data_IF_486664115356
#
_entry.id   IF_486664115356
#
_cell.length_a   1.000
_cell.length_b   1.000
_cell.length_c   1.000
_cell.angle_alpha   90.00
_cell.angle_beta   90.00
_cell.angle_gamma   90.00
#
_symmetry.space_group_name_H-M   'P 1'
#
loop_
_entity.id
_entity.type
_entity.pdbx_description
1 polymer ?
#
# COMPACT_ATOMS: atom_id res chain seq x y z
N UNK A 1 -20.51 16.28 -19.18
CA UNK A 1 -18.84 15.99 -19.32
C UNK A 1 -18.70 15.13 -20.02
N UNK A 2 -17.72 14.38 -20.90
CA UNK A 2 -17.52 13.25 -21.60
C UNK A 2 -16.13 12.86 -21.33
N UNK A 3 -15.36 11.65 -21.37
CA UNK A 3 -14.30 11.11 -21.64
C UNK A 3 -13.70 11.25 -23.01
N UNK A 4 -12.90 11.82 -22.80
CA UNK A 4 -12.37 12.46 -24.44
C UNK A 4 -11.14 11.44 -24.71
N UNK A 5 -9.87 11.02 -23.69
CA UNK A 5 -9.15 10.10 -24.04
C UNK A 5 -8.42 10.17 -22.74
N UNK A 6 -8.43 8.61 -22.96
CA UNK A 6 -7.39 7.86 -21.49
C UNK A 6 -6.30 7.63 -22.23
N UNK A 7 -4.96 8.44 -21.62
CA UNK A 7 -3.45 7.97 -21.67
C UNK A 7 -2.84 7.25 -20.88
N UNK A 8 -1.83 6.53 -21.09
CA UNK A 8 -0.99 5.56 -19.83
C UNK A 8 0.71 6.17 -20.46
N UNK A 9 0.80 7.22 -19.74
CA UNK A 9 2.14 8.78 -19.79
C UNK A 9 3.24 7.23 -18.79
N UNK A 10 3.94 7.12 -19.41
CA UNK A 10 5.48 6.68 -19.49
C UNK A 10 6.58 7.39 -18.80
N UNK A 11 6.75 7.71 -17.97
CA UNK A 11 7.88 8.86 -17.47
C UNK A 11 9.24 8.41 -17.06
N UNK A 12 10.62 9.31 -17.40
CA UNK A 12 11.87 8.59 -16.64
C UNK A 12 12.66 9.66 -16.40
N UNK A 13 13.31 9.26 -15.40
CA UNK A 13 14.11 10.36 -14.94
C UNK A 13 15.04 9.51 -13.89
N UNK A 14 16.25 10.64 -12.94
CA UNK A 14 17.39 10.03 -12.56
C UNK A 14 16.73 9.84 -10.89
N UNK A 15 17.08 8.83 -10.13
CA UNK A 15 16.83 9.35 -8.80
C UNK A 15 18.09 9.40 -8.64
N UNK A 16 18.34 10.30 -7.61
CA UNK A 16 19.78 10.70 -6.81
C UNK A 16 20.15 9.92 -5.99
N UNK A 17 20.09 8.69 -5.93
CA UNK A 17 20.52 7.83 -4.71
C UNK A 17 21.52 6.92 -5.28
N UNK A 18 22.93 7.12 -4.44
CA UNK A 18 24.03 6.64 -4.67
C UNK A 18 24.23 4.88 -3.73
N UNK A 19 24.90 3.81 -4.14
CA UNK A 19 25.11 2.74 -3.62
C UNK A 19 23.98 2.09 -3.29
N UNK A 20 23.33 0.59 -2.39
CA UNK A 20 22.86 -0.09 -2.18
C UNK A 20 21.03 0.82 -1.75
N UNK A 21 20.31 1.35 -2.69
CA UNK A 21 19.02 1.52 -1.94
C UNK A 21 18.14 0.68 -1.26
N UNK A 22 18.15 -0.58 -1.41
CA UNK A 22 17.70 -1.67 -0.99
C UNK A 22 18.70 -2.65 -0.14
N UNK A 23 18.26 -2.81 1.24
CA UNK A 23 19.54 -3.76 2.12
C UNK A 23 18.90 -4.94 2.33
N UNK A 24 17.76 -5.06 2.40
CA UNK A 24 17.09 -6.35 2.88
C UNK A 24 15.62 -6.74 1.85
N UNK A 25 15.19 -7.91 1.57
CA UNK A 25 13.93 -8.06 0.52
C UNK A 25 13.31 -8.94 1.60
N UNK A 26 11.69 -8.70 1.22
CA UNK A 26 11.13 -9.61 2.02
C UNK A 26 10.74 -10.76 1.70
N UNK A 27 10.51 -11.48 3.01
CA UNK A 27 10.46 -13.14 3.24
C UNK A 27 9.19 -13.21 1.86
N UNK A 28 9.20 -13.97 0.81
CA UNK A 28 8.07 -14.24 -0.10
C UNK A 28 7.48 -15.97 -0.08
N UNK A 29 6.36 -15.98 0.04
CA UNK A 29 5.62 -17.57 -0.21
C UNK A 29 6.27 -18.29 -0.92
N UNK A 30 7.08 -17.69 -1.96
CA UNK A 30 7.83 -18.21 -2.93
C UNK A 30 9.37 -19.00 -2.07
N UNK A 31 9.72 -18.45 -0.91
CA UNK A 31 11.17 -18.81 -0.25
C UNK A 31 10.79 -20.66 0.51
N UNK A 32 9.60 -21.24 0.35
CA UNK A 32 9.49 -22.39 0.96
C UNK A 32 10.28 -23.23 -0.15
N UNK A 33 10.53 -22.94 -1.37
CA UNK A 33 11.62 -23.76 -2.07
C UNK A 33 13.48 -23.00 -1.88
N UNK A 34 14.17 -23.82 -1.46
CA UNK A 34 15.73 -23.56 -1.01
C UNK A 34 16.08 -22.74 -2.07
N UNK A 35 15.90 -22.76 -3.41
CA UNK A 35 16.65 -22.07 -4.50
C UNK A 35 16.60 -20.27 -4.09
N UNK A 36 15.42 -20.36 -4.02
CA UNK A 36 14.32 -18.93 -4.00
C UNK A 36 15.07 -17.97 -2.56
N UNK A 37 15.52 -18.61 -1.40
CA UNK A 37 15.97 -18.60 -0.50
C UNK A 37 17.12 -17.12 -0.26
N UNK A 38 17.92 -17.99 -0.94
CA UNK A 38 19.18 -17.27 -1.24
C UNK A 38 19.64 -15.91 -2.09
N UNK A 39 18.36 -16.10 -2.92
CA UNK A 39 18.13 -15.10 -4.07
C UNK A 39 18.28 -13.52 -3.56
N UNK A 40 19.07 -12.37 -3.44
CA UNK A 40 18.90 -11.18 -2.79
C UNK A 40 18.04 -10.30 -3.50
N UNK A 41 17.39 -10.75 -4.85
CA UNK A 41 17.13 -9.66 -5.80
C UNK A 41 15.41 -9.22 -4.98
N UNK A 42 14.97 -8.43 -5.72
CA UNK A 42 13.40 -7.77 -5.72
C UNK A 42 13.68 -7.28 -7.53
N UNK A 43 12.21 -8.35 -7.74
CA UNK A 43 12.27 -7.83 -9.43
C UNK A 43 11.61 -6.86 -9.45
N UNK A 44 10.35 -5.90 -8.65
CA UNK A 44 10.32 -4.91 -8.81
C UNK A 44 10.91 -3.52 -8.53
N UNK A 45 12.16 -3.76 -7.93
CA UNK A 45 12.88 -2.39 -7.87
C UNK A 45 13.73 -1.90 -9.31
N UNK A 46 13.66 -0.53 -9.39
CA UNK A 46 14.56 -0.08 -10.61
C UNK A 46 15.47 -0.72 -10.56
N UNK A 47 16.41 -1.08 -11.88
CA UNK A 47 17.37 -1.44 -12.19
C UNK A 47 18.55 -0.49 -11.88
N UNK A 48 19.32 -0.80 -11.62
CA UNK A 48 20.41 -0.09 -11.14
C UNK A 48 22.25 -0.92 -12.20
N UNK A 49 22.48 0.19 -13.02
CA UNK A 49 23.82 0.28 -13.73
C UNK A 49 25.06 0.73 -12.62
N UNK A 50 25.51 0.21 -12.47
CA UNK A 50 27.17 0.23 -11.33
C UNK A 50 26.36 0.92 -10.12
N UNK A 51 27.45 1.41 -9.48
CA UNK A 51 27.08 2.32 -7.92
C UNK A 51 26.53 4.06 -8.11
N UNK A 52 25.99 3.89 -9.85
CA UNK A 52 25.67 5.25 -9.56
C UNK A 52 23.82 5.33 -9.32
N UNK A 53 23.67 6.54 -9.21
CA UNK A 53 21.93 6.83 -9.76
C UNK A 53 21.26 5.64 -9.90
N UNK A 54 19.68 5.49 -9.72
CA UNK A 54 19.01 4.46 -10.16
C UNK A 54 17.96 5.23 -11.35
N UNK A 55 18.05 4.93 -12.86
CA UNK A 55 17.14 5.37 -13.43
C UNK A 55 15.52 4.66 -13.51
N UNK A 56 14.59 5.66 -12.64
CA UNK A 56 13.65 5.68 -12.53
C UNK A 56 12.49 5.26 -13.60
N UNK A 57 11.62 4.44 -13.65
CA UNK A 57 10.56 4.36 -14.88
C UNK A 57 9.03 4.49 -14.44
N UNK A 58 8.49 5.12 -14.33
CA UNK A 58 7.05 5.04 -14.16
C UNK A 58 6.14 5.23 -15.03
N UNK A 59 4.75 4.80 -14.51
CA UNK A 59 3.56 4.87 -15.60
C UNK A 59 2.64 5.22 -14.47
N UNK A 60 1.97 6.51 -15.68
CA UNK A 60 0.55 7.22 -15.50
C UNK A 60 -0.34 6.91 -16.24
N UNK A 61 -1.69 7.14 -15.45
CA UNK A 61 -2.83 7.03 -16.03
C UNK A 61 -3.42 8.45 -15.96
N UNK A 62 -3.63 8.79 -17.05
CA UNK A 62 -4.20 10.29 -17.31
C UNK A 62 -5.80 9.95 -17.85
N UNK A 63 -6.77 10.54 -17.33
CA UNK A 63 -8.25 10.18 -18.20
C UNK A 63 -8.66 12.17 -18.05
N UNK A 64 -8.70 12.15 -19.34
CA UNK A 64 -9.24 14.00 -20.32
C UNK A 64 -10.75 13.87 -20.47
N UNK A 65 -11.03 14.65 -20.07
CA UNK A 65 -12.57 15.24 -20.29
C UNK A 65 -12.57 16.38 -21.43
N UNK A 66 -14.13 16.60 -21.96
CA UNK A 66 -14.28 17.53 -23.07
C UNK A 66 -14.42 18.53 -22.85
N UNK A 67 -14.32 19.34 -21.43
CA UNK A 67 -13.84 20.51 -20.71
C UNK A 67 -12.71 20.77 -19.93
N UNK A 68 -11.62 20.10 -20.01
CA UNK A 68 -10.00 20.26 -20.45
C UNK A 68 -9.57 19.87 -19.12
N UNK A 69 -10.47 19.30 -18.14
CA UNK A 69 -9.72 18.49 -17.09
C UNK A 69 -9.70 17.31 -17.24
N UNK A 70 -8.03 16.36 -16.59
CA UNK A 70 -7.59 15.33 -16.47
C UNK A 70 -7.32 15.55 -15.38
N UNK A 71 -8.14 14.12 -14.88
CA UNK A 71 -7.17 13.06 -13.60
C UNK A 71 -6.15 12.73 -13.58
N UNK A 72 -5.21 12.15 -12.54
CA UNK A 72 -4.35 11.65 -12.72
C UNK A 72 -3.99 10.40 -11.89
N UNK A 73 -3.62 8.86 -11.82
CA UNK A 73 -3.16 8.02 -10.88
C UNK A 73 -1.98 7.05 -11.21
N UNK A 74 -1.50 6.73 -10.39
CA UNK A 74 -0.30 6.01 -10.21
C UNK A 74 0.60 6.44 -9.23
N UNK A 75 2.32 5.65 -9.19
CA UNK A 75 2.58 4.92 -10.74
C UNK A 75 2.13 3.53 -10.93
N UNK A 76 1.82 2.99 -11.84
CA UNK A 76 1.03 1.59 -11.78
C UNK A 76 2.21 1.02 -12.32
N UNK A 77 2.19 -0.68 -12.41
CA UNK A 77 2.78 -1.36 -13.04
C UNK A 77 2.59 -1.51 -14.47
N UNK A 78 3.66 -2.03 -15.20
CA UNK A 78 3.54 -2.45 -16.67
C UNK A 78 2.36 -3.54 -16.78
N UNK A 79 1.80 -3.88 -16.26
CA UNK A 79 0.87 -5.46 -16.68
C UNK A 79 -0.82 -4.28 -16.57
N UNK A 80 -0.58 -3.90 -14.50
CA UNK A 80 -1.83 -2.94 -14.75
C UNK A 80 -2.26 -1.59 -15.77
N UNK A 81 -1.13 -0.81 -16.36
CA UNK A 81 -1.10 -0.74 -17.65
C UNK A 81 -1.80 -1.11 -18.93
N UNK A 82 -0.90 -2.27 -18.73
CA UNK A 82 -1.73 -3.18 -20.43
C UNK A 82 -3.15 -3.16 -20.15
N UNK A 83 -3.36 -3.70 -19.04
CA UNK A 83 -4.76 -4.16 -18.95
C UNK A 83 -5.68 -3.24 -19.24
N UNK A 84 -5.26 -1.82 -18.42
CA UNK A 84 -6.17 -0.23 -18.79
C UNK A 84 -6.23 -0.30 -20.17
N UNK A 85 -5.25 -0.27 -21.46
CA UNK A 85 -5.03 0.06 -22.58
C UNK A 85 -5.56 -0.60 -23.13
N UNK A 86 -5.66 -2.09 -23.07
CA UNK A 86 -6.24 -3.01 -24.41
C UNK A 86 -7.82 -3.48 -23.94
N UNK A 87 -7.94 -3.46 -22.65
CA UNK A 87 -9.08 -4.12 -22.48
C UNK A 87 -10.08 -2.86 -21.56
N UNK A 88 -9.75 -1.92 -21.35
CA UNK A 88 -10.39 -0.91 -20.07
C UNK A 88 -10.63 0.22 -20.74
N UNK A 89 -9.83 0.50 -21.32
CA UNK A 89 -10.25 2.07 -22.40
C UNK A 89 -10.94 2.37 -23.41
N UNK A 90 -11.04 1.09 -23.77
CA UNK A 90 -12.47 1.15 -25.12
C UNK A 90 -13.95 1.39 -24.34
N UNK A 91 -14.23 1.12 -23.23
CA UNK A 91 -15.18 1.34 -22.58
C UNK A 91 -15.44 2.98 -21.84
N UNK A 92 -14.46 3.30 -21.45
CA UNK A 92 -14.13 4.78 -21.07
C UNK A 92 -14.83 5.77 -22.27
N UNK A 93 -13.87 5.76 -22.93
CA UNK A 93 -14.29 6.99 -24.47
C UNK A 93 -15.95 7.32 -24.42
N UNK A 94 -16.46 8.33 -24.21
CA UNK A 94 -17.29 9.02 -24.30
C UNK A 94 -18.34 8.63 -22.83
N UNK A 95 -17.93 8.05 -22.29
CA UNK A 95 -18.60 7.74 -20.40
C UNK A 95 -18.29 9.10 -19.87
N UNK A 96 -19.46 9.53 -18.61
CA UNK A 96 -19.53 10.62 -17.62
C UNK A 96 -18.42 10.48 -16.82
N UNK A 97 -17.77 11.21 -16.80
CA UNK A 97 -16.83 10.76 -15.74
C UNK A 97 -16.67 10.70 -14.60
N UNK A 98 -18.25 11.88 -14.01
CA UNK A 98 -18.49 12.16 -12.90
C UNK A 98 -19.47 10.63 -12.72
N UNK A 99 -19.96 9.74 -12.92
CA UNK A 99 -20.39 8.81 -13.00
C UNK A 99 -19.79 7.70 -12.57
N UNK A 100 -18.54 7.79 -11.64
CA UNK A 100 -17.64 7.18 -10.95
C UNK A 100 -18.63 5.65 -10.43
N UNK A 101 -19.14 5.43 -9.55
CA UNK A 101 -20.01 4.66 -9.31
C UNK A 101 -20.64 3.19 -10.39
N UNK A 102 -21.40 4.07 -11.33
CA UNK A 102 -21.37 3.36 -12.74
C UNK A 102 -20.63 2.99 -13.93
N UNK A 103 -19.53 3.66 -13.99
CA UNK A 103 -18.20 2.91 -14.77
C UNK A 103 -17.43 1.84 -13.87
N UNK A 104 -17.44 2.19 -12.54
CA UNK A 104 -16.85 1.03 -12.07
C UNK A 104 -17.70 -0.26 -12.04
N UNK A 105 -18.92 -0.01 -12.09
CA UNK A 105 -20.14 -1.33 -11.73
C UNK A 105 -19.83 -2.04 -13.52
N UNK A 106 -20.35 -0.87 -14.48
CA UNK A 106 -19.84 -1.64 -15.63
C UNK A 106 -18.37 -2.37 -15.94
N UNK A 107 -17.34 -1.58 -15.45
CA UNK A 107 -15.98 -2.66 -15.88
C UNK A 107 -16.10 -4.04 -14.92
N UNK A 108 -16.10 -3.61 -13.53
CA UNK A 108 -16.72 -4.87 -12.60
C UNK A 108 -17.48 -5.58 -13.15
N UNK A 109 -18.54 -5.74 -14.28
CA UNK A 109 -19.62 -6.78 -14.44
C UNK A 109 -18.97 -6.99 -16.12
N UNK A 110 -18.49 -6.27 -16.70
CA UNK A 110 -17.25 -6.70 -18.00
C UNK A 110 -16.33 -7.62 -18.16
N UNK A 111 -15.41 -7.43 -16.62
CA UNK A 111 -14.36 -8.34 -16.70
C UNK A 111 -14.79 -9.55 -15.13
N UNK A 112 -16.31 -9.93 -15.81
CA UNK A 112 -16.16 -11.03 -14.69
C UNK A 112 -15.33 -12.26 -14.08
N UNK A 113 -14.10 -12.61 -14.92
CA UNK A 113 -13.02 -13.37 -14.94
C UNK A 113 -11.72 -12.58 -14.14
N UNK A 114 -11.71 -11.27 -14.20
CA UNK A 114 -10.62 -10.34 -13.43
C UNK A 114 -10.98 -9.58 -11.86
N UNK A 115 -11.81 -10.22 -11.03
CA UNK A 115 -12.74 -9.70 -10.15
C UNK A 115 -11.14 -9.71 -8.94
N UNK A 116 -10.18 -10.27 -9.20
CA UNK A 116 -9.16 -10.10 -8.16
C UNK A 116 -8.09 -9.67 -9.05
N UNK A 117 -6.85 -9.52 -8.24
CA UNK A 117 -5.14 -9.36 -9.41
C UNK A 117 -5.33 -8.12 -9.86
N UNK A 118 -4.50 -8.38 -11.22
CA UNK A 118 -4.28 -7.26 -12.16
C UNK A 118 -5.63 -6.56 -13.39
N UNK A 119 -6.66 -7.54 -13.42
CA UNK A 119 -7.66 -6.18 -13.79
C UNK A 119 -8.42 -5.24 -12.41
N UNK A 120 -8.70 -5.90 -11.36
CA UNK A 120 -9.05 -5.26 -10.41
C UNK A 120 -8.20 -4.22 -9.58
N UNK A 121 -6.89 -4.15 -9.80
CA UNK A 121 -5.94 -3.20 -9.80
C UNK A 121 -6.04 -1.80 -10.84
N UNK A 122 -6.16 -2.31 -12.17
CA UNK A 122 -6.42 -1.83 -13.25
C UNK A 122 -7.80 -0.99 -13.20
N UNK A 123 -8.90 -1.19 -12.48
CA UNK A 123 -9.89 -1.04 -12.56
C UNK A 123 -10.24 0.23 -11.23
N UNK A 124 -8.99 -0.08 -10.05
CA UNK A 124 -8.72 0.50 -8.92
C UNK A 124 -7.87 2.05 -9.27
N UNK A 125 -6.80 1.96 -10.36
CA UNK A 125 -6.60 3.08 -10.74
C UNK A 125 -7.61 4.26 -11.85
N UNK A 126 -8.04 3.44 -12.46
CA UNK A 126 -9.29 4.13 -13.47
C UNK A 126 -10.23 4.76 -12.07
N UNK A 127 -10.63 4.30 -11.31
CA UNK A 127 -11.37 4.82 -10.58
C UNK A 127 -10.92 6.09 -9.04
N UNK A 128 -9.61 5.93 -8.68
CA UNK A 128 -8.66 6.98 -8.21
C UNK A 128 -8.84 8.01 -9.60
N UNK A 129 -8.21 8.18 -10.54
CA UNK A 129 -8.19 8.85 -11.59
C UNK A 129 -9.47 9.50 -11.89
N UNK A 130 -10.60 9.28 -11.91
CA UNK A 130 -12.20 9.56 -11.83
C UNK A 130 -12.48 10.90 -10.31
N UNK A 131 -11.61 10.27 -9.67
CA UNK A 131 -11.92 10.94 -8.03
C UNK A 131 -11.49 12.06 -8.25
N UNK A 132 -9.70 12.11 -8.51
CA UNK A 132 -8.62 13.05 -8.99
C UNK A 132 -9.62 14.27 -9.87
N UNK A 133 -9.88 13.74 -10.90
CA UNK A 133 -10.54 14.49 -11.87
C UNK A 133 -12.32 15.03 -11.52
N UNK A 134 -12.90 14.37 -10.96
CA UNK A 134 -14.22 15.05 -9.92
C UNK A 134 -13.33 16.35 -8.36
N UNK A 135 -12.72 15.94 -7.65
CA UNK A 135 -11.61 17.04 -7.35
C UNK A 135 -11.07 17.78 -8.27
N UNK A 136 -11.09 17.94 -9.11
CA UNK A 136 -10.22 19.08 -10.12
C UNK A 136 -11.03 19.59 -10.72
N UNK A 137 -12.21 19.28 -11.36
CA UNK A 137 -13.30 20.15 -11.80
C UNK A 137 -13.92 20.81 -10.61
N UNK A 138 -14.24 20.23 -9.19
CA UNK A 138 -14.97 21.31 -8.03
C UNK A 138 -14.34 21.72 -8.03
N UNK A 139 -12.97 21.60 -8.19
CA UNK A 139 -12.01 22.75 -7.01
C UNK A 139 -11.72 22.35 -5.98
N UNK A 140 -12.11 21.57 -5.15
CA UNK A 140 -12.02 20.55 -4.16
C UNK A 140 -10.87 19.57 -4.02
N UNK A 141 -10.28 19.14 -2.82
CA UNK A 141 -9.96 17.89 -2.92
C UNK A 141 -10.23 17.24 -2.38
N UNK A 142 -10.23 15.63 -2.31
CA UNK A 142 -11.24 14.21 -2.73
C UNK A 142 -12.04 13.85 -1.32
N UNK A 143 -11.29 14.25 -0.06
CA UNK A 143 -12.09 13.92 0.73
C UNK A 143 -13.48 14.92 1.43
N UNK A 144 -13.06 16.13 0.87
CA UNK A 144 -14.52 17.26 1.01
C UNK A 144 -15.80 16.70 -0.01
N UNK A 145 -15.44 15.95 -1.37
CA UNK A 145 -15.97 14.87 -1.46
C UNK A 145 -16.88 14.09 -0.96
N UNK A 146 -16.21 13.11 -0.13
CA UNK A 146 -16.40 12.28 0.93
C UNK A 146 -16.93 12.44 2.17
N UNK A 147 -17.23 13.92 2.12
CA UNK A 147 -17.86 14.61 3.18
C UNK A 147 -16.96 14.74 4.46
N UNK A 148 -15.90 15.03 4.57
CA UNK A 148 -14.75 15.57 5.14
C UNK A 148 -14.59 17.16 4.77
N UNK A 149 -13.89 17.74 5.36
CA UNK A 149 -12.55 16.77 6.66
C UNK A 149 -13.06 16.35 8.12
N UNK A 150 -12.99 15.67 8.39
CA UNK A 150 -13.18 15.35 9.92
C UNK A 150 -11.67 15.62 10.70
N UNK A 151 -10.55 15.21 10.38
CA UNK A 151 -9.05 15.12 10.75
C UNK A 151 -8.72 15.59 9.59
N UNK A 152 -7.17 16.43 9.50
CA UNK A 152 -6.23 16.99 8.37
C UNK A 152 -5.07 17.00 8.91
N UNK A 153 -4.76 16.32 10.05
CA UNK A 153 -3.41 15.73 10.72
C UNK A 153 -4.19 13.99 11.03
N UNK A 154 -2.95 13.32 10.37
CA UNK A 154 -3.01 12.04 10.05
C UNK A 154 -1.80 11.40 11.27
N UNK A 155 -1.93 10.79 11.95
CA UNK A 155 -0.93 10.05 12.72
C UNK A 155 -0.20 9.17 11.47
N UNK A 156 1.17 8.82 11.49
CA UNK A 156 1.70 8.01 10.47
C UNK A 156 2.86 6.75 11.11
N UNK A 157 2.33 5.60 10.49
CA UNK A 157 3.64 4.90 11.48
C UNK A 157 4.74 4.67 10.23
N UNK A 158 5.97 4.20 10.58
CA UNK A 158 7.00 4.28 10.10
C UNK A 158 7.33 2.76 9.38
N UNK A 159 7.18 2.19 8.07
CA UNK A 159 6.88 0.46 7.21
C UNK A 159 8.33 0.47 6.96
N UNK A 160 9.04 -0.21 7.68
CA UNK A 160 10.92 -0.32 7.44
C UNK A 160 11.71 -1.21 6.41
N UNK A 161 10.30 -1.65 5.52
CA UNK A 161 10.76 -2.36 4.15
C UNK A 161 11.69 -2.07 3.61
N UNK A 162 12.95 -2.90 3.39
CA UNK A 162 13.86 -2.60 2.35
C UNK A 162 15.47 -1.96 3.02
N UNK A 163 15.00 -1.95 4.35
CA UNK A 163 16.29 -2.06 5.79
C UNK A 163 16.51 -2.96 6.15
N UNK A 164 18.08 -2.86 6.59
CA UNK A 164 19.14 -3.89 7.28
C UNK A 164 18.09 -4.77 8.39
N UNK A 165 18.28 -5.95 8.66
CA UNK A 165 17.53 -6.63 9.89
C UNK A 165 18.81 -6.35 10.84
N UNK A 166 20.33 -6.48 10.62
CA UNK A 166 21.40 -6.54 11.85
C UNK A 166 20.86 -5.40 12.71
N UNK A 167 21.29 -6.21 13.44
CA UNK A 167 20.40 -5.55 15.29
C UNK A 167 20.97 -3.90 15.55
N UNK A 168 22.51 -3.59 15.55
CA UNK A 168 23.00 -2.38 15.59
C UNK A 168 22.29 -1.39 14.24
N UNK A 169 22.37 -2.01 13.40
CA UNK A 169 21.48 -0.91 11.77
C UNK A 169 20.18 -0.86 12.17
N UNK A 170 19.42 -2.30 12.55
CA UNK A 170 17.92 -1.81 12.85
C UNK A 170 17.84 -1.03 14.16
N UNK A 171 18.59 -1.13 15.22
CA UNK A 171 18.09 -0.40 16.66
C UNK A 171 18.58 1.48 16.33
N UNK A 172 19.50 1.13 15.46
CA UNK A 172 19.93 2.79 15.35
C UNK A 172 19.13 3.57 14.67
N UNK A 173 18.57 2.68 13.67
CA UNK A 173 17.06 3.49 12.27
C UNK A 173 16.07 3.38 13.40
N UNK A 174 15.57 2.26 14.33
CA UNK A 174 15.08 2.58 14.85
C UNK A 174 14.55 3.86 16.02
N UNK A 175 15.38 4.00 16.45
CA UNK A 175 15.82 5.53 17.51
C UNK A 175 16.05 6.78 16.86
N UNK A 176 16.27 6.39 15.73
CA UNK A 176 15.95 7.76 14.35
C UNK A 176 14.72 7.91 14.34
N UNK A 177 13.91 7.02 14.02
CA UNK A 177 12.66 6.92 13.37
C UNK A 177 11.53 7.94 14.60
N UNK A 178 11.99 7.23 15.92
CA UNK A 178 11.39 7.86 17.45
C UNK A 178 11.93 9.35 17.71
N UNK A 179 13.09 9.94 17.04
CA UNK A 179 13.63 11.24 16.81
C UNK A 179 13.20 11.87 15.74
N UNK A 180 12.32 11.37 14.57
CA UNK A 180 11.95 12.08 13.81
C UNK A 180 10.13 11.63 13.97
N UNK A 181 9.82 11.72 15.14
CA UNK A 181 8.78 11.87 15.55
C UNK A 181 7.70 10.25 15.18
N UNK A 182 8.26 9.48 15.00
CA UNK A 182 7.74 8.35 14.91
C UNK A 182 7.01 7.87 15.90
N UNK A 183 6.09 7.26 16.45
CA UNK A 183 5.08 6.16 17.54
C UNK A 183 4.77 4.93 17.15
N UNK A 184 5.11 4.27 16.32
CA UNK A 184 4.66 3.05 15.66
C UNK A 184 5.27 2.89 14.59
N UNK A 185 6.17 1.68 14.33
CA UNK A 185 6.96 1.21 13.42
C UNK A 185 7.13 -0.41 12.36
N UNK A 186 6.95 -0.48 11.81
CA UNK A 186 6.18 -1.97 11.08
C UNK A 186 8.05 -2.74 10.53
N UNK A 187 8.35 -3.95 10.86
CA UNK A 187 9.36 -4.29 10.44
C UNK A 187 8.88 -5.73 9.98
N UNK A 188 10.10 -6.26 8.77
CA UNK A 188 9.66 -7.31 8.42
C UNK A 188 10.66 -8.14 8.13
N UNK A 189 11.22 -9.51 9.63
CA UNK A 189 11.91 -10.19 9.47
C UNK A 189 11.80 -10.85 8.53
N UNK A 190 12.87 -11.33 7.71
CA UNK A 190 13.46 -12.05 7.05
C UNK A 190 14.78 -12.87 7.28
N UNK A 191 14.73 -14.37 7.07
CA UNK A 191 16.02 -14.82 7.66
C UNK A 191 16.27 -15.97 6.29
N UNK A 192 17.53 -16.22 5.71
CA UNK A 192 17.65 -17.28 4.69
C UNK A 192 17.77 -18.57 4.99
N UNK A 193 17.89 -19.50 6.87
CA UNK A 193 17.55 -19.76 7.67
C UNK A 193 16.73 -21.18 7.05
N UNK A 194 16.82 -22.58 6.52
CA UNK A 194 15.72 -23.24 6.41
C UNK A 194 15.23 -23.65 7.75
N UNK A 195 15.98 -24.07 8.78
CA UNK A 195 15.75 -24.16 10.62
C UNK A 195 14.73 -23.61 10.80
N UNK A 196 13.50 -23.72 11.45
CA UNK A 196 12.43 -22.70 11.92
C UNK A 196 13.03 -22.46 13.49
N UNK A 197 13.58 -23.32 13.92
CA UNK A 197 13.81 -22.38 15.54
C UNK A 197 14.55 -21.29 15.48
N UNK A 198 15.82 -21.50 13.97
CA UNK A 198 16.79 -20.35 14.39
C UNK A 198 15.68 -19.01 13.51
N UNK A 199 15.07 -19.29 12.61
CA UNK A 199 13.96 -18.58 12.27
C UNK A 199 13.73 -17.34 13.73
N UNK A 200 13.05 -18.75 14.12
CA UNK A 200 12.10 -17.71 15.48
C UNK A 200 12.78 -17.55 16.55
N UNK A 201 14.18 -17.84 16.52
CA UNK A 201 15.28 -17.22 17.74
C UNK A 201 16.08 -15.70 16.94
N UNK A 202 16.42 -15.48 15.74
CA UNK A 202 16.37 -14.28 15.10
C UNK A 202 15.55 -13.71 15.15
N UNK A 203 13.87 -13.72 14.64
CA UNK A 203 12.97 -13.41 14.63
C UNK A 203 13.06 -12.20 16.25
N UNK A 204 12.74 -13.46 17.54
CA UNK A 204 12.64 -12.77 18.64
C UNK A 204 13.80 -11.82 19.52
N UNK A 205 15.22 -12.50 18.75
CA UNK A 205 16.06 -11.13 18.96
C UNK A 205 15.97 -10.16 18.26
N UNK A 206 15.69 -10.06 16.99
CA UNK A 206 15.29 -8.70 16.57
C UNK A 206 14.09 -7.84 17.34
N UNK A 207 13.37 -8.14 17.53
CA UNK A 207 12.73 -7.63 18.26
C UNK A 207 12.39 -7.31 19.65
N UNK A 208 13.27 -7.82 20.38
CA UNK A 208 13.93 -7.74 21.53
C UNK A 208 14.33 -6.48 21.60
N UNK A 209 15.54 -6.53 20.35
CA UNK A 209 16.72 -5.54 20.36
C UNK A 209 16.33 -4.34 19.96
N UNK A 210 14.74 -4.28 19.55
CA UNK A 210 13.81 -2.62 19.06
C UNK A 210 13.57 -2.32 20.15
N UNK A 211 12.50 -3.39 20.64
CA UNK A 211 12.00 -3.07 21.72
C UNK A 211 12.44 -2.23 23.09
N UNK A 212 14.01 -2.96 23.45
CA UNK A 212 14.84 -2.04 24.02
C UNK A 212 15.57 -0.72 23.77
N UNK A 213 15.72 -0.66 22.48
CA UNK A 213 16.19 0.37 21.78
C UNK A 213 14.96 1.87 21.83
N UNK A 214 14.07 1.53 21.83
CA UNK A 214 12.29 2.35 21.42
C UNK A 214 12.05 2.61 22.45
N UNK A 215 11.75 2.04 23.16
CA UNK A 215 11.15 1.97 25.02
C UNK A 215 9.62 1.03 24.52
N UNK A 216 8.75 1.40 25.85
CA UNK A 216 7.16 1.32 25.64
C UNK A 216 6.19 1.63 25.09
N UNK A 217 6.66 3.22 25.00
CA UNK A 217 5.85 4.46 24.37
C UNK A 217 5.98 4.17 22.80
N UNK A 218 6.82 3.09 21.94
CA UNK A 218 6.46 2.93 20.69
C UNK A 218 5.93 1.66 20.32
N UNK A 219 5.02 1.75 19.52
CA UNK A 219 4.31 0.66 18.79
C UNK A 219 5.26 0.00 18.14
N UNK A 220 5.39 -1.29 18.07
CA UNK A 220 5.80 -2.47 17.37
C UNK A 220 5.50 -3.24 16.45
N UNK A 221 5.29 -3.36 15.43
CA UNK A 221 4.25 -3.98 14.53
C UNK A 221 5.57 -5.42 13.79
N UNK A 222 5.23 -6.31 13.84
CA UNK A 222 5.80 -7.35 12.44
C UNK A 222 4.84 -7.27 11.30
N UNK A 223 5.50 -7.53 10.33
CA UNK A 223 4.95 -8.42 9.21
C UNK A 223 5.63 -9.66 8.56
N UNK A 224 4.78 -10.32 8.59
CA UNK A 224 5.41 -11.87 8.28
C UNK A 224 5.45 -12.14 6.23
N UNK A 225 4.65 -11.43 5.69
CA UNK A 225 4.50 -11.16 4.38
C UNK A 225 4.12 -12.64 3.95
N UNK A 226 2.97 -13.56 4.33
CA UNK A 226 2.73 -14.88 4.07
C UNK A 226 3.63 -16.07 4.01
N UNK A 227 4.60 -16.02 5.07
CA UNK A 227 5.79 -16.93 4.89
C UNK A 227 5.57 -17.53 5.81
N UNK A 228 4.50 -17.52 6.98
CA UNK A 228 4.72 -18.41 7.99
C UNK A 228 3.96 -20.10 7.91
N UNK A 229 4.08 -21.24 8.58
CA UNK A 229 2.79 -21.99 8.52
C UNK A 229 2.29 -22.08 10.32
N UNK A 230 1.66 -22.75 10.53
CA UNK A 230 0.74 -22.54 12.00
C UNK A 230 1.63 -22.79 12.78
N UNK A 231 2.38 -24.03 12.79
CA UNK A 231 3.34 -24.27 14.20
C UNK A 231 4.61 -23.27 13.89
N UNK A 232 4.71 -22.48 13.31
CA UNK A 232 5.71 -21.47 13.32
C UNK A 232 4.73 -20.17 14.21
N UNK A 233 3.57 -19.89 13.05
CA UNK A 233 3.13 -18.85 14.05
C UNK A 233 2.45 -18.67 15.19
N UNK A 234 2.21 -20.42 15.90
CA UNK A 234 1.72 -20.55 16.72
C UNK A 234 3.39 -20.23 18.10
N UNK A 235 4.55 -20.54 17.47
CA UNK A 235 5.05 -20.41 18.72
C UNK A 235 5.95 -18.85 18.13
N UNK A 236 5.83 -18.47 17.73
CA UNK A 236 6.06 -17.22 17.23
C UNK A 236 5.06 -15.85 18.38
N UNK A 237 3.83 -16.34 18.08
CA UNK A 237 2.77 -15.44 18.69
C UNK A 237 3.54 -16.12 20.34
N UNK A 238 4.02 -17.07 20.83
CA UNK A 238 4.06 -17.48 22.08
C UNK A 238 5.03 -16.50 22.61
N UNK A 239 6.74 -16.48 22.27
CA UNK A 239 7.85 -16.42 22.24
C UNK A 239 7.74 -14.41 22.04
N UNK A 240 7.26 -14.11 21.16
CA UNK A 240 6.68 -12.46 21.04
C UNK A 240 5.93 -11.99 21.62
N UNK A 241 4.80 -12.63 22.51
CA UNK A 241 3.99 -11.83 23.30
C UNK A 241 4.75 -11.17 24.75
N UNK A 242 5.73 -11.63 25.36
CA UNK A 242 6.06 -10.63 25.90
C UNK A 242 6.65 -9.17 25.28
N UNK A 243 6.87 -9.10 24.46
CA UNK A 243 7.22 -8.10 23.45
C UNK A 243 6.06 -6.93 22.87
N UNK A 244 4.80 -6.97 23.23
CA UNK A 244 3.66 -6.33 23.32
C UNK A 244 3.83 -5.58 21.92
N UNK A 245 3.84 -6.49 20.87
CA UNK A 245 3.90 -6.44 19.16
C UNK A 245 1.99 -5.60 19.23
N UNK A 246 2.11 -4.86 18.29
CA UNK A 246 0.68 -4.07 18.18
C UNK A 246 -0.04 -5.25 16.91
N UNK A 247 0.63 -5.51 16.51
CA UNK A 247 -0.05 -6.74 15.11
C UNK A 247 1.22 -7.70 14.91
N UNK A 248 0.61 -8.78 14.46
CA UNK A 248 1.67 -9.75 13.16
C UNK A 248 1.28 -9.46 12.03
N UNK A 249 0.98 -9.26 10.96
CA UNK A 249 0.84 -8.65 9.52
C UNK A 249 0.80 -10.16 8.70
N UNK A 250 -0.22 -10.65 8.17
CA UNK A 250 -0.20 -11.53 6.80
C UNK A 250 0.67 -12.17 7.11
N UNK A 251 0.11 -13.67 8.28
CA UNK A 251 1.01 -15.00 8.49
C UNK A 251 0.75 -15.80 7.96
N UNK A 252 -0.19 -16.63 7.05
CA UNK A 252 -0.22 -16.77 6.03
C UNK A 252 -1.04 -16.50 4.52
N UNK A 253 -1.01 -17.61 3.72
CA UNK A 253 -1.89 -16.85 2.20
C UNK A 253 -2.86 -16.21 2.47
N UNK A 254 -3.51 -15.39 1.23
CA UNK A 254 -4.93 -15.34 1.87
C UNK A 254 -5.95 -16.18 1.63
N UNK A 255 -5.91 -17.32 0.65
CA UNK A 255 -6.76 -18.34 0.99
C UNK A 255 -7.00 -19.00 2.03
N UNK A 256 -6.24 -18.75 3.09
CA UNK A 256 -6.15 -19.69 4.45
C UNK A 256 -7.00 -19.20 5.03
N UNK A 257 -8.02 -18.33 4.55
CA UNK A 257 -8.90 -17.84 5.89
C UNK A 257 -9.55 -18.24 7.03
N UNK A 258 -9.77 -19.60 6.93
CA UNK A 258 -9.87 -20.17 8.62
C UNK A 258 -8.73 -20.39 9.48
N UNK A 259 -7.29 -20.64 8.69
CA UNK A 259 -6.63 -20.53 9.57
C UNK A 259 -5.97 -18.89 10.55
N UNK A 260 -6.40 -18.00 9.70
CA UNK A 260 -6.46 -17.09 10.10
C UNK A 260 -7.67 -16.90 10.97
N UNK A 261 -8.99 -17.13 11.53
CA UNK A 261 -9.54 -16.83 12.11
C UNK A 261 -8.96 -17.94 13.57
N UNK A 262 -8.88 -19.05 12.74
CA UNK A 262 -8.19 -19.70 13.93
C UNK A 262 -6.99 -19.49 15.33
N UNK A 263 -6.04 -18.69 14.05
CA UNK A 263 -5.22 -18.05 14.73
C UNK A 263 -5.38 -17.10 15.42
N UNK A 264 -6.07 -16.07 15.26
CA UNK A 264 -6.74 -14.94 15.74
C UNK A 264 -7.62 -15.46 17.04
N UNK A 265 -8.21 -16.12 17.09
CA UNK A 265 -8.95 -16.89 18.65
C UNK A 265 -7.78 -17.29 19.40
N UNK A 266 -6.62 -17.83 19.23
CA UNK A 266 -5.82 -18.28 20.27
C UNK A 266 -4.93 -17.09 20.21
N UNK A 267 -4.06 -15.87 19.40
CA UNK A 267 -3.14 -15.14 19.26
C UNK A 267 -3.61 -14.38 20.62
N UNK A 268 -2.75 -13.96 21.57
CA UNK A 268 -2.17 -12.90 22.30
C UNK A 268 -1.73 -11.25 21.78
N UNK A 269 -1.78 -11.67 20.43
CA UNK A 269 -1.18 -10.31 19.71
C UNK A 269 -1.76 -10.58 18.66
N UNK A 270 -2.77 -9.04 17.99
CA UNK A 270 -3.71 -8.88 17.02
C UNK A 270 -3.12 -9.43 15.66
N UNK A 271 -4.09 -9.65 14.92
CA UNK A 271 -3.75 -10.32 13.41
C UNK A 271 -4.27 -9.19 12.67
N UNK A 272 -3.10 -8.72 11.71
CA UNK A 272 -3.70 -7.88 10.51
C UNK A 272 -3.46 -8.45 9.53
N UNK A 273 -4.44 -7.77 8.70
CA UNK A 273 -3.84 -8.08 7.42
C UNK A 273 -4.59 -8.08 5.96
N UNK A 274 -5.00 -7.75 5.00
CA UNK A 274 -5.74 -8.02 3.50
C UNK A 274 -5.56 -7.09 2.76
N UNK A 275 -4.06 -6.55 2.55
CA UNK A 275 -3.41 -6.23 1.71
C UNK A 275 -3.83 -6.59 0.06
N UNK A 276 -3.47 -8.36 -0.07
CA UNK A 276 -3.82 -8.98 -1.12
C UNK A 276 -5.14 -9.47 -1.46
N UNK A 277 -6.09 -8.87 -0.97
CA UNK A 277 -7.69 -9.22 -0.58
C UNK A 277 -8.06 -7.80 -1.22
N UNK A 278 -9.72 -8.28 -2.36
CA UNK A 278 -9.99 -7.51 -3.21
C UNK A 278 -11.92 -7.62 -2.81
N UNK A 279 -11.92 -5.76 -3.16
CA UNK A 279 -13.85 -6.12 -2.98
C UNK A 279 -14.28 -6.03 -1.45
N UNK A 280 -15.56 -5.52 -1.32
CA UNK A 280 -16.19 -5.43 0.04
C UNK A 280 -16.26 -7.10 0.07
N UNK A 281 -16.71 -7.55 -1.41
CA UNK A 281 -17.10 -9.21 -1.40
C UNK A 281 -16.22 -10.28 -0.74
N UNK A 282 -14.75 -9.75 -1.26
CA UNK A 282 -13.81 -10.31 -0.52
C UNK A 282 -13.68 -10.15 0.99
N UNK A 283 -13.54 -9.08 1.50
CA UNK A 283 -13.36 -8.78 3.00
C UNK A 283 -14.40 -9.32 3.85
N UNK A 284 -15.62 -9.54 2.98
CA UNK A 284 -16.41 -9.44 4.47
C UNK A 284 -16.98 -11.05 4.63
N UNK A 285 -16.20 -12.23 4.31
CA UNK A 285 -16.07 -12.98 4.79
C UNK A 285 -14.90 -13.10 5.42
N UNK A 286 -13.71 -12.42 5.52
CA UNK A 286 -12.83 -11.91 7.22
C UNK A 286 -13.73 -11.43 7.90
N UNK A 287 -14.67 -10.62 7.87
CA UNK A 287 -15.32 -10.14 8.86
C UNK A 287 -15.72 -11.05 9.33
N UNK A 288 -16.82 -11.35 8.65
CA UNK A 288 -17.77 -12.68 9.20
C UNK A 288 -17.24 -13.89 9.89
N UNK A 289 -15.98 -14.13 9.54
CA UNK A 289 -15.48 -15.24 10.38
C UNK A 289 -14.33 -14.57 11.68
N UNK A 290 -14.09 -12.97 11.69
CA UNK A 290 -13.54 -12.80 13.06
C UNK A 290 -11.96 -12.99 13.01
N UNK A 291 -11.78 -12.85 11.51
CA UNK A 291 -10.21 -13.75 10.88
C UNK A 291 -9.31 -12.22 11.29
N UNK A 292 -9.28 -11.33 11.67
CA UNK A 292 -8.32 -10.20 11.82
C UNK A 292 -8.84 -9.10 12.63
N UNK A 293 -7.79 -8.24 13.07
CA UNK A 293 -7.68 -7.57 14.42
C UNK A 293 -8.02 -6.08 13.66
N UNK A 294 -7.15 -6.08 12.61
CA UNK A 294 -6.82 -4.74 11.53
C UNK A 294 -7.29 -5.14 9.98
N UNK A 295 -7.90 -4.54 9.35
CA UNK A 295 -8.09 -4.46 8.45
C UNK A 295 -6.89 -3.66 7.03
N UNK A 296 -6.78 -4.22 6.52
CA UNK A 296 -5.23 -3.45 5.21
C UNK A 296 -5.64 -3.27 3.98
N UNK A 297 -6.33 -2.73 3.50
CA UNK A 297 -7.26 -2.76 1.89
C UNK A 297 -5.90 -1.85 1.06
N UNK A 298 -5.48 -2.53 0.08
CA UNK A 298 -4.62 -1.41 -0.35
C UNK A 298 -5.94 -0.77 -1.50
N UNK A 299 -5.64 0.82 -1.66
CA UNK A 299 -7.11 1.74 -2.63
C UNK A 299 -6.33 0.95 -3.93
N UNK A 300 -5.68 1.14 -4.53
CA UNK A 300 -5.00 0.92 -5.63
C UNK A 300 -5.07 -0.72 -6.15
N UNK A 301 -5.31 -1.62 -5.09
CA UNK A 301 -5.50 -2.61 -5.62
C UNK A 301 -6.86 -3.88 -5.48
N UNK A 302 -7.62 -3.06 -3.86
CA UNK A 302 -8.85 -3.41 -3.72
C UNK A 302 -10.24 -3.16 -4.66
N UNK A 303 -9.81 -2.35 -5.20
CA UNK A 303 -10.88 -1.62 -5.79
C UNK A 303 -11.11 0.21 -5.92
N UNK A 304 -10.42 0.56 -5.72
CA UNK A 304 -10.40 1.69 -5.65
C UNK A 304 -10.79 2.21 -4.69
N UNK A 305 -10.55 4.00 -4.44
CA UNK A 305 -11.60 4.82 -3.32
C UNK A 305 -12.55 4.36 -3.20
N UNK A 306 -13.82 4.27 -3.84
CA UNK A 306 -15.15 3.89 -4.57
C UNK A 306 -15.28 2.69 -3.10
N UNK A 307 -14.39 1.98 -3.85
CA UNK A 307 -14.87 0.74 -2.89
C UNK A 307 -14.19 -0.27 -1.71
N UNK A 308 -13.47 1.30 -1.65
CA UNK A 308 -12.41 1.12 -0.32
C UNK A 308 -13.16 1.93 0.86
N UNK A 309 -14.00 3.06 0.63
CA UNK A 309 -15.04 3.70 1.47
C UNK A 309 -16.08 3.04 1.83
N UNK A 310 -16.71 1.61 0.67
CA UNK A 310 -17.22 0.74 1.42
C UNK A 310 -16.97 -0.38 2.10
N UNK A 311 -15.57 -0.86 1.74
CA UNK A 311 -14.85 -1.70 2.71
C UNK A 311 -14.64 -1.12 4.57
N UNK A 312 -14.43 0.09 4.31
CA UNK A 312 -14.39 1.02 5.41
C UNK A 312 -15.88 0.97 6.21
N UNK A 313 -17.12 0.96 5.79
CA UNK A 313 -18.17 1.21 6.16
C UNK A 313 -18.59 -0.43 6.45
N UNK A 314 -18.07 -1.28 5.79
CA UNK A 314 -18.51 -2.59 6.57
C UNK A 314 -17.35 -2.67 7.57
N UNK A 315 -16.10 -2.10 7.40
CA UNK A 315 -15.47 -2.97 8.93
C UNK A 315 -15.61 -2.24 10.32
N UNK A 316 -16.15 -1.07 9.79
CA UNK A 316 -16.60 0.15 10.76
C UNK A 316 -18.08 -1.14 11.59
N UNK A 317 -18.96 -1.31 11.02
CA UNK A 317 -20.02 -2.29 11.36
C UNK A 317 -19.45 -3.41 12.49
N UNK A 318 -18.12 -4.02 12.01
CA UNK A 318 -17.35 -5.37 12.92
C UNK A 318 -16.52 -4.57 13.92
N UNK A 319 -16.76 -3.23 14.20
CA UNK A 319 -15.62 -2.72 14.56
C UNK A 319 -14.32 -2.85 14.89
N UNK A 320 -13.91 -3.33 13.54
CA UNK A 320 -12.78 -3.60 13.18
C UNK A 320 -11.60 -2.16 12.39
N UNK A 321 -11.14 -1.67 13.07
CA UNK A 321 -10.29 -0.34 12.24
C UNK A 321 -9.99 -0.98 10.72
N UNK A 322 -9.80 0.28 9.91
CA UNK A 322 -9.09 0.04 8.73
C UNK A 322 -8.08 0.96 8.35
N UNK A 323 -6.44 0.16 8.12
CA UNK A 323 -5.09 1.00 7.81
C UNK A 323 -4.76 0.51 6.47
N UNK A 324 -5.12 1.95 5.54
CA UNK A 324 -5.04 1.08 4.04
C UNK A 324 -3.47 0.88 3.75
N UNK A 325 -2.69 -0.07 3.36
CA UNK A 325 -1.64 -0.53 2.84
C UNK A 325 -0.87 0.92 2.39
N UNK A 326 0.42 1.02 2.85
CA UNK A 326 1.09 2.03 2.37
C UNK A 326 1.48 2.37 0.92
N UNK A 327 1.07 1.91 0.03
CA UNK A 327 1.47 1.33 -1.78
C UNK A 327 0.47 3.01 -1.84
N UNK A 328 -0.62 3.67 -1.58
CA UNK A 328 -1.22 4.71 -2.26
C UNK A 328 -1.04 5.53 -1.35
N UNK A 329 -0.28 6.61 -0.79
CA UNK A 329 -0.53 7.36 0.40
C UNK A 329 -1.16 8.57 -0.31
N UNK A 330 -1.13 8.79 -1.04
CA UNK A 330 -2.12 10.49 -1.75
C UNK A 330 -3.36 10.04 -1.98
N UNK A 331 -4.16 8.56 -1.95
CA UNK A 331 -5.63 8.26 -1.64
C UNK A 331 -5.67 7.72 -0.69
N UNK A 332 -4.91 7.16 0.62
CA UNK A 332 -4.94 6.97 1.10
C UNK A 332 -5.43 8.20 2.65
N UNK A 333 -4.64 9.71 2.15
CA UNK A 333 -4.60 10.55 3.31
C UNK A 333 -5.92 11.15 3.10
N UNK A 334 -6.33 11.12 1.70
CA UNK A 334 -8.09 11.84 1.24
C UNK A 334 -8.93 11.20 1.59
N UNK A 335 -9.09 9.51 1.81
CA UNK A 335 -10.09 8.83 2.78
C UNK A 335 -9.63 9.07 4.09
N UNK A 336 -8.86 9.21 4.85
CA UNK A 336 -8.97 8.61 6.00
C UNK A 336 -9.26 10.35 6.57
N UNK A 337 -8.64 11.30 5.95
CA UNK A 337 -9.07 12.35 6.47
C UNK A 337 -10.81 12.75 6.18
N UNK A 338 -11.38 11.93 5.53
CA UNK A 338 -12.90 12.01 5.56
C UNK A 338 -13.78 11.09 6.82
N UNK A 339 -12.61 10.08 7.60
CA UNK A 339 -12.72 9.17 8.55
C UNK A 339 -12.73 9.31 9.58
N UNK A 340 -13.93 9.31 10.81
CA UNK A 340 -13.57 9.15 12.36
C UNK A 340 -11.86 8.21 12.41
N UNK A 341 -11.19 8.82 13.46
CA UNK A 341 -10.39 8.20 14.09
C UNK A 341 -10.43 6.45 14.35
N UNK A 342 -11.53 5.93 14.81
CA UNK A 342 -11.39 5.02 15.79
C UNK A 342 -11.54 3.87 14.04
N UNK A 343 -12.37 4.85 13.13
CA UNK A 343 -12.12 3.58 11.63
C UNK A 343 -11.45 3.73 11.22
N UNK A 344 -9.99 4.63 11.23
CA UNK A 344 -9.28 4.65 10.58
C UNK A 344 -8.03 5.43 11.70
N UNK A 345 -7.32 4.94 11.98
CA UNK A 345 -5.97 5.52 12.73
C UNK A 345 -4.99 5.93 12.54
N UNK A 346 -4.69 5.25 11.57
CA UNK A 346 -3.37 5.47 11.24
C UNK A 346 -2.94 5.39 9.39
N UNK A 347 -1.82 5.93 9.04
CA UNK A 347 -1.14 5.83 7.67
C UNK A 347 -0.22 4.86 7.92
N UNK A 348 -0.13 4.18 6.75
CA UNK A 348 0.93 3.01 6.69
C UNK A 348 1.91 4.13 5.62
N UNK A 349 3.34 4.62 6.14
CA UNK A 349 4.27 4.94 5.26
C UNK A 349 5.64 4.01 5.20
N UNK A 350 5.30 3.06 3.76
CA UNK A 350 6.57 2.57 3.66
C UNK A 350 8.12 3.52 3.04
N UNK A 351 8.72 3.45 4.09
CA UNK A 351 9.53 4.48 3.88
C UNK A 351 10.74 4.76 2.40
N UNK A 352 11.31 4.13 2.55
CA UNK A 352 12.02 3.52 0.94
C UNK A 352 11.16 3.63 -0.06
N UNK A 353 10.27 2.65 -0.14
CA UNK A 353 8.74 2.72 -1.21
C UNK A 353 8.10 4.03 -1.97
N UNK A 354 8.06 4.98 -0.72
CA UNK A 354 7.08 5.88 -1.41
C UNK A 354 8.42 6.35 -1.40
N UNK A 355 9.36 6.86 -1.34
CA UNK A 355 10.37 7.54 -1.76
C UNK A 355 10.97 7.10 -3.41
N UNK A 356 10.35 6.22 -4.14
CA UNK A 356 10.50 6.08 -5.21
C UNK A 356 8.71 5.83 -6.20
N UNK A 357 7.91 5.72 -5.45
CA UNK A 357 6.79 5.71 -5.97
C UNK A 357 6.09 7.27 -6.10
N UNK A 358 7.19 8.13 -4.97
CA UNK A 358 6.23 9.63 -5.32
C UNK A 358 7.31 10.45 -5.79
N UNK A 359 7.99 9.84 -6.39
CA UNK A 359 9.60 10.35 -7.02
C UNK A 359 8.97 11.72 -7.88
N UNK A 360 8.60 11.25 -9.42
CA UNK A 360 7.78 12.01 -10.02
C UNK A 360 6.88 13.11 -9.89
N UNK A 361 6.53 13.27 -8.16
CA UNK A 361 5.49 14.01 -7.55
C UNK A 361 6.16 15.27 -7.40
N UNK A 362 5.63 17.06 -7.60
CA UNK A 362 6.28 18.25 -7.21
C UNK A 362 6.19 18.37 -6.00
N UNK A 363 4.90 17.97 -5.34
CA UNK A 363 5.02 17.71 -3.96
C UNK A 363 4.75 16.37 -3.20
N UNK A 364 5.39 15.78 -2.79
CA UNK A 364 5.47 14.35 -2.42
C UNK A 364 4.13 14.20 -1.01
N UNK A 365 3.66 13.51 -0.92
CA UNK A 365 2.92 13.59 0.22
C UNK A 365 3.82 12.78 1.44
N UNK A 366 4.34 13.45 2.42
CA UNK A 366 5.65 13.06 3.21
C UNK A 366 5.18 13.34 4.81
N UNK A 367 5.52 12.78 5.84
CA UNK A 367 5.44 12.62 7.02
C UNK A 367 6.22 13.56 7.30
N UNK A 368 5.82 14.67 8.91
CA UNK A 368 6.70 15.48 9.29
C UNK A 368 6.66 15.17 10.67
N UNK A 369 7.51 14.97 11.12
CA UNK A 369 7.31 14.63 12.77
C UNK A 369 6.23 13.39 13.29
N UNK A 370 6.60 12.80 12.57
CA UNK A 370 5.55 11.35 12.60
C UNK A 370 3.49 11.76 11.92
N UNK A 371 3.77 12.34 11.73
CA UNK A 371 1.88 13.28 10.92
C UNK A 371 2.23 13.93 9.84
N UNK A 372 1.22 13.22 8.67
CA UNK A 372 0.89 13.75 7.31
C UNK A 372 -0.25 14.74 8.02
N UNK A 373 -0.01 15.89 7.25
CA UNK A 373 -1.16 17.13 6.66
C UNK A 373 -1.42 16.50 5.52
N UNK A 374 -2.98 16.68 5.28
CA UNK A 374 -3.94 16.47 4.28
C UNK A 374 -3.42 17.62 3.08
N UNK A 375 -3.33 17.42 1.77
CA UNK A 375 -3.14 17.99 0.90
C UNK A 375 -4.61 19.19 0.71
N UNK A 376 -4.47 20.39 0.44
CA UNK A 376 -5.86 20.93 0.47
C UNK A 376 -5.78 21.34 -1.51
N UNK A 377 -5.09 20.96 -1.71
CA UNK A 377 -4.87 20.93 -3.36
C UNK A 377 -6.01 19.95 -4.26
N UNK A 378 -7.17 20.81 -5.23
CA UNK A 378 -7.86 19.93 -6.00
C UNK A 378 -7.24 19.13 -6.09
N UNK A 379 -8.58 17.44 -6.59
CA UNK A 379 -8.48 16.14 -6.78
C UNK A 379 -7.26 15.30 -5.50
N UNK A 380 -6.21 13.98 -5.79
CA UNK A 380 -5.76 13.97 -4.81
C UNK A 380 -4.92 14.89 -4.47
N UNK A 381 -4.37 16.10 -4.65
CA UNK A 381 -3.14 16.80 -4.39
C UNK A 381 -2.15 16.10 -4.55
N UNK A 382 -1.89 15.79 -5.78
CA UNK A 382 -0.63 15.56 -6.27
C UNK A 382 -1.11 16.16 -7.64
N UNK A 383 0.66 16.49 -8.11
CA UNK A 383 0.77 16.73 -10.01
C UNK A 383 2.55 15.83 -9.91
N UNK A 384 2.39 16.11 -11.18
CA UNK A 384 3.48 15.51 -11.63
C UNK A 384 4.60 16.91 -11.86
N UNK A 385 5.88 16.12 -11.74
CA UNK A 385 7.17 17.78 -11.76
C UNK A 385 7.89 17.34 -12.92
N UNK A 386 7.69 18.17 -13.89
CA UNK A 386 8.16 18.29 -15.38
C UNK A 386 9.76 18.20 -15.32
N UNK A 387 10.21 18.78 -14.29
CA UNK A 387 11.54 19.11 -13.96
C UNK A 387 12.52 17.70 -13.68
N UNK A 388 11.75 16.78 -13.26
CA UNK A 388 11.81 15.41 -12.84
C UNK A 388 11.91 14.17 -14.13
N UNK A 389 11.24 15.31 -15.24
CA UNK A 389 11.24 13.73 -16.08
C UNK A 389 12.18 14.30 -17.71
N UNK A 390 12.63 13.52 -17.33
CA UNK A 390 14.03 13.40 -18.61
C UNK A 390 13.70 12.90 -19.70
N UNK A 391 12.85 11.81 -19.83
CA UNK A 391 11.93 11.36 -20.90
C UNK A 391 10.41 11.03 -20.54
N UNK A 392 9.47 10.94 -21.72
CA UNK A 392 8.54 10.75 -21.34
C UNK A 392 7.69 10.23 -22.60
N UNK A 393 6.98 8.82 -22.93
CA UNK A 393 6.22 8.16 -24.06
C UNK A 393 4.87 7.86 -23.64
N UNK A 394 4.37 8.31 -24.65
CA UNK A 394 2.46 7.29 -24.35
C UNK A 394 3.07 6.11 -24.87
N UNK A 395 2.41 5.07 -23.64
CA UNK A 395 2.02 3.65 -24.34
C UNK A 395 0.61 3.60 -24.95
N UNK A 396 0.77 2.80 -26.17
CA UNK A 396 -0.32 2.70 -27.14
C UNK A 396 0.00 1.33 -27.12
N UNK A 397 -1.06 0.28 -26.90
CA UNK A 397 -1.20 -1.07 -27.14
C UNK A 397 -1.97 -1.31 -28.20
N UNK A 398 -1.94 -1.50 -29.30
CA UNK A 398 -2.95 -2.05 -30.18
C UNK A 398 -3.75 -2.90 -29.41
N UNK A 399 -4.84 -3.14 -29.88
CA UNK A 399 -6.14 -4.42 -29.42
C UNK A 399 -5.82 -5.55 -30.38
#
# INVERSE_FOLDING_TARGET
>A
MRITAVRLREVIGTFPYTGSFWEERLSRPLDIYPEHRADPREWWLPEQEGPGPYRLRQIFLEIESDEGVTGLAGPLTRDVARVIGIQLRPRLRGADPLAIERIWDELYRWQVHGRKGVVMMAISAIDCALWDLRGRWNGDPVYRLLGGPVRIELPVYASTLGYSLELERATALARQLVAQGFRAQKWFPRWPSSDPRTRLRQTVALFAALRAAVGDDVELMLDAWMSWDWSFAMAAIQELAPLRLRWIEEPFLPDQLEAYAALRARSSIPIAGGEHEYTRWGFLPWLMRGALDVLQPDIYWAGGLSETVKIAALASTYGIPLIPHGHSVPATVQLLAALPEPVAPWVEYLLKWNELLQFFFREPVQPVNGIIRVPTQPGMGVELDPAKIEEERELDWEA
#
